data_IF_998240301214
#
_entry.id   IF_998240301214
#
_cell.length_a   1.000
_cell.length_b   1.000
_cell.length_c   1.000
_cell.angle_alpha   90.00
_cell.angle_beta   90.00
_cell.angle_gamma   90.00
#
_symmetry.space_group_name_H-M   'P 1'
#
loop_
_entity.id
_entity.type
_entity.pdbx_description
1 polymer ?
#
# COMPACT_ATOMS: atom_id res chain seq x y z
N UNK A 1 4.18 8.00 5.98
CA UNK A 1 2.98 9.12 6.00
C UNK A 1 1.91 8.62 5.71
N UNK A 2 2.05 7.68 4.11
CA UNK A 2 0.96 6.93 3.68
C UNK A 2 0.27 6.48 4.94
N UNK A 3 0.75 5.19 5.55
CA UNK A 3 0.32 4.54 6.21
C UNK A 3 -1.07 5.00 7.73
N UNK A 4 -0.55 6.08 8.05
CA UNK A 4 -1.50 7.31 8.83
C UNK A 4 -2.46 7.93 8.01
N UNK A 5 -2.01 8.01 7.02
CA UNK A 5 -3.50 8.78 6.13
C UNK A 5 -4.30 7.04 5.81
N UNK A 6 -3.88 5.85 5.46
CA UNK A 6 -4.39 4.83 5.42
C UNK A 6 -5.67 4.22 6.54
N UNK A 7 -4.61 4.21 7.09
CA UNK A 7 -5.18 3.76 8.63
C UNK A 7 -6.51 5.17 8.71
N UNK A 8 -6.19 6.24 8.83
CA UNK A 8 -7.40 7.37 8.74
C UNK A 8 -8.07 7.10 8.17
N UNK A 9 -8.58 6.66 7.13
CA UNK A 9 -9.29 6.99 6.06
C UNK A 9 -9.87 5.42 6.33
N UNK A 10 -9.29 4.20 6.49
CA UNK A 10 -10.52 2.99 6.90
C UNK A 10 -11.19 3.07 8.34
N UNK A 11 -10.91 4.04 9.29
CA UNK A 11 -11.18 4.60 10.47
C UNK A 11 -10.60 3.73 11.64
N UNK A 12 -9.22 3.15 11.08
CA UNK A 12 -8.18 2.47 12.59
C UNK A 12 -7.43 3.40 13.23
N UNK A 13 -7.66 3.31 14.51
CA UNK A 13 -7.20 4.29 15.50
C UNK A 13 -5.36 4.32 15.29
N UNK A 14 -5.51 2.73 15.12
CA UNK A 14 -3.72 2.67 15.45
C UNK A 14 -3.37 2.27 13.88
N UNK A 15 -2.49 2.45 13.58
CA UNK A 15 -1.50 1.39 12.56
C UNK A 15 -0.46 0.99 13.64
N UNK A 16 -0.34 -0.85 13.01
CA UNK A 16 0.40 -1.54 13.41
C UNK A 16 2.24 -1.10 13.94
N UNK A 17 2.32 -0.47 12.92
CA UNK A 17 3.54 -0.07 13.49
C UNK A 17 4.18 0.81 14.41
N UNK A 18 3.90 0.59 15.38
CA UNK A 18 4.34 0.94 16.75
C UNK A 18 5.11 -0.25 16.79
N UNK A 19 5.46 -1.30 16.42
CA UNK A 19 6.64 -2.64 16.69
C UNK A 19 7.42 -2.44 15.10
N UNK A 20 8.74 -2.00 15.39
CA UNK A 20 9.37 -1.87 13.69
C UNK A 20 9.62 -3.25 12.99
N UNK A 21 8.96 -3.99 13.44
CA UNK A 21 8.96 -5.47 12.45
C UNK A 21 8.09 -6.57 11.71
N UNK A 22 7.00 -5.32 11.89
CA UNK A 22 5.26 -5.66 11.60
C UNK A 22 5.66 -6.49 10.09
N UNK A 23 5.05 -7.56 9.59
CA UNK A 23 4.87 -8.28 8.47
C UNK A 23 3.96 -7.31 7.99
N UNK A 24 3.30 -6.32 8.22
CA UNK A 24 2.29 -5.69 7.19
C UNK A 24 1.59 -4.34 8.17
N UNK A 25 1.55 -3.28 7.35
CA UNK A 25 1.44 -2.31 7.83
C UNK A 25 0.52 -1.67 8.67
N UNK A 26 -0.81 -1.91 8.54
CA UNK A 26 -2.46 -1.85 8.64
C UNK A 26 -3.18 -3.33 9.50
N UNK A 27 -3.77 -3.33 10.09
CA UNK A 27 -4.71 -4.51 10.67
C UNK A 27 -6.33 -3.43 10.37
N UNK A 28 -7.22 -4.65 9.24
CA UNK A 28 -8.57 -3.61 8.92
C UNK A 28 -9.29 -4.91 9.17
N UNK A 29 -10.62 -4.78 10.05
CA UNK A 29 -11.37 -5.36 10.28
C UNK A 29 -12.70 -5.16 9.88
N UNK A 30 -12.74 -5.89 8.87
CA UNK A 30 -14.05 -5.41 8.07
C UNK A 30 -15.55 -7.13 8.36
N UNK A 31 -16.86 -6.66 9.13
CA UNK A 31 -17.42 -7.61 9.33
C UNK A 31 -16.71 -8.50 10.61
N UNK A 32 -17.14 -9.43 10.82
CA UNK A 32 -16.35 -10.30 11.48
C UNK A 32 -14.77 -10.94 11.46
N UNK A 33 -14.30 -10.34 10.14
CA UNK A 33 -13.00 -10.77 10.08
C UNK A 33 -12.03 -9.71 9.86
N UNK A 34 -10.56 -10.04 10.10
CA UNK A 34 -9.38 -9.37 10.17
C UNK A 34 -8.79 -9.37 8.64
N UNK A 35 -8.20 -8.09 8.12
CA UNK A 35 -7.90 -8.19 7.18
C UNK A 35 -6.40 -7.02 7.37
N UNK A 36 -5.45 -7.95 6.44
CA UNK A 36 -3.87 -7.61 6.75
C UNK A 36 -3.50 -6.94 5.33
N UNK A 37 -3.30 -5.35 5.84
CA UNK A 37 -2.76 -4.39 4.57
C UNK A 37 -1.62 -3.77 4.37
N UNK A 38 -0.87 -3.94 3.30
CA UNK A 38 0.57 -3.58 3.19
C UNK A 38 0.58 -2.00 2.67
N UNK A 39 0.98 -1.37 3.30
CA UNK A 39 1.00 0.29 2.48
C UNK A 39 2.22 0.56 1.58
N UNK A 40 2.42 1.51 0.61
CA UNK A 40 3.25 1.42 -0.02
C UNK A 40 3.25 2.81 -0.87
N UNK A 41 3.76 3.90 -0.76
CA UNK A 41 4.18 5.07 -0.70
C UNK A 41 4.86 4.96 -1.78
N UNK A 42 4.76 6.25 -3.29
CA UNK A 42 6.15 7.02 -4.41
C UNK A 42 5.22 8.19 -4.01
N UNK A 43 6.44 9.17 -4.81
CA UNK A 43 6.08 10.44 -5.50
C UNK A 43 6.41 11.01 -6.17
N UNK A 44 6.25 11.88 -7.11
CA UNK A 44 6.55 12.38 -8.20
C UNK A 44 7.63 13.77 -7.94
N UNK A 45 7.33 14.43 -7.27
CA UNK A 45 8.64 15.49 -6.27
C UNK A 45 9.01 14.37 -5.02
N UNK A 46 10.29 14.43 -5.03
CA UNK A 46 11.02 14.58 -4.17
C UNK A 46 12.61 14.92 -3.40
N UNK A 47 12.23 15.88 -2.71
CA UNK A 47 12.78 17.33 -2.07
C UNK A 47 14.41 17.04 -2.05
N UNK A 48 15.14 15.65 -1.78
CA UNK A 48 16.59 15.68 -2.02
C UNK A 48 16.97 15.94 -3.34
N UNK A 49 16.02 15.63 -4.60
CA UNK A 49 16.37 15.63 -5.89
C UNK A 49 16.92 17.29 -6.14
N UNK A 50 18.28 17.70 -6.38
CA UNK A 50 18.58 18.88 -6.72
C UNK A 50 18.57 19.24 -7.52
N UNK A 51 18.13 19.11 -8.62
CA UNK A 51 17.86 19.36 -10.00
C UNK A 51 16.13 19.65 -10.43
N UNK A 52 14.93 19.60 -9.43
CA UNK A 52 13.52 19.75 -9.26
C UNK A 52 13.32 18.63 -10.49
N UNK A 53 13.56 17.65 -10.70
CA UNK A 53 13.36 16.60 -12.05
C UNK A 53 12.20 15.92 -11.37
N UNK A 54 11.39 15.56 -11.89
CA UNK A 54 9.98 15.11 -11.51
C UNK A 54 10.82 13.62 -11.48
N UNK A 55 10.89 12.58 -10.16
CA UNK A 55 11.15 11.33 -10.67
C UNK A 55 11.22 10.35 -11.88
N UNK A 56 11.56 10.24 -12.45
CA UNK A 56 11.68 8.64 -13.46
C UNK A 56 10.91 7.28 -13.09
N UNK A 57 11.62 7.09 -11.88
CA UNK A 57 11.33 5.88 -11.46
C UNK A 57 10.27 5.80 -10.49
N UNK A 58 9.13 4.79 -10.83
CA UNK A 58 8.08 4.98 -9.71
C UNK A 58 7.84 3.49 -9.19
N UNK A 59 8.74 2.98 -8.68
CA UNK A 59 8.78 1.49 -8.22
C UNK A 59 8.05 1.19 -7.06
N UNK A 60 7.40 0.10 -6.63
CA UNK A 60 7.16 -0.04 -5.04
C UNK A 60 7.76 -1.65 -4.59
N UNK A 61 7.89 -1.71 -3.65
CA UNK A 61 8.71 -2.64 -2.90
C UNK A 61 7.50 -3.80 -2.91
N UNK A 62 7.87 -5.13 -2.85
CA UNK A 62 6.76 -6.28 -2.97
C UNK A 62 7.11 -7.42 -2.78
N UNK A 63 8.44 -7.52 -1.91
CA UNK A 63 9.35 -8.47 -1.72
C UNK A 63 8.27 -9.70 -0.62
N UNK A 64 8.86 -10.72 -1.09
CA UNK A 64 7.81 -11.80 -0.08
C UNK A 64 8.76 -11.63 1.25
N UNK A 65 8.24 -12.11 2.55
CA UNK A 65 9.17 -11.89 3.96
C UNK A 65 8.64 -13.47 4.01
N UNK A 66 9.58 -14.11 5.08
CA UNK A 66 9.33 -14.96 5.69
C UNK A 66 8.00 -15.04 7.05
N UNK A 67 7.13 -15.58 7.30
CA UNK A 67 6.47 -15.71 8.31
C UNK A 67 6.87 -15.58 9.74
N UNK A 68 7.53 -16.31 9.61
CA UNK A 68 8.07 -16.95 11.28
C UNK A 68 9.27 -15.59 12.02
N UNK A 69 9.64 -14.67 11.13
CA UNK A 69 10.36 -13.87 11.71
C UNK A 69 9.96 -12.94 13.00
N UNK A 70 8.81 -12.77 13.39
CA UNK A 70 8.17 -12.55 14.60
C UNK A 70 8.09 -13.92 15.54
N UNK A 71 8.11 -14.81 15.01
CA UNK A 71 8.38 -15.97 16.01
C UNK A 71 9.23 -17.62 15.10
N UNK A 72 9.66 -17.68 15.72
CA UNK A 72 10.49 -19.10 15.08
C UNK A 72 9.62 -20.51 15.27
N UNK A 73 8.97 -20.71 15.81
CA UNK A 73 7.93 -21.58 16.37
C UNK A 73 6.76 -21.63 15.33
N UNK A 74 6.73 -20.71 14.76
CA UNK A 74 5.44 -20.63 13.63
C UNK A 74 5.76 -21.57 12.32
N UNK A 75 5.33 -22.33 11.76
CA UNK A 75 5.88 -22.92 9.92
C UNK A 75 6.26 -21.40 9.49
N UNK A 76 7.49 -21.53 8.83
CA UNK A 76 7.86 -20.47 7.80
C UNK A 76 7.06 -20.83 6.17
N UNK A 77 6.72 -19.39 5.95
CA UNK A 77 6.20 -19.05 4.50
C UNK A 77 6.57 -17.95 4.21
N UNK A 78 7.67 -18.67 2.85
CA UNK A 78 7.61 -17.45 2.07
C UNK A 78 7.07 -16.76 1.24
N UNK A 79 6.16 -15.73 1.78
CA UNK A 79 5.23 -15.14 0.62
C UNK A 79 5.15 -13.81 0.97
N UNK A 80 4.07 -13.27 0.96
CA UNK A 80 3.82 -11.53 0.66
C UNK A 80 2.45 -11.81 2.14
N UNK A 81 3.20 -11.27 3.24
CA UNK A 81 2.35 -11.55 4.68
C UNK A 81 0.87 -10.43 4.37
N UNK A 82 0.38 -9.88 3.55
CA UNK A 82 -0.74 -9.54 3.94
C UNK A 82 -1.32 -9.79 2.50
N UNK A 83 -3.09 -9.08 3.20
CA UNK A 83 -4.11 -9.92 1.66
C UNK A 83 -4.22 -8.57 0.36
N UNK A 84 -4.30 -7.60 1.11
CA UNK A 84 -4.43 -6.39 -0.45
C UNK A 84 -3.10 -5.19 0.72
N UNK A 85 -2.65 -4.99 -0.89
CA UNK A 85 -2.15 -3.49 -0.81
C UNK A 85 -2.64 -2.54 -1.52
N UNK A 86 -2.20 -1.14 -0.56
CA UNK A 86 -3.06 0.07 -1.05
C UNK A 86 -1.28 0.75 -1.45
N UNK A 87 -1.29 1.17 -2.45
CA UNK A 87 -0.22 1.56 -3.05
C UNK A 87 -0.39 3.76 -2.94
N UNK A 88 -0.01 4.10 -2.63
CA UNK A 88 -0.13 5.36 -2.03
C UNK A 88 0.66 6.54 -3.20
N UNK A 89 -0.02 7.21 -4.09
CA UNK A 89 1.29 8.23 -4.94
C UNK A 89 0.64 9.62 -4.78
N UNK A 90 2.03 10.31 -3.99
CA UNK A 90 1.66 11.72 -4.15
C UNK A 90 1.60 12.36 -5.49
N UNK A 91 0.96 13.30 -5.76
CA UNK A 91 0.76 13.49 -7.56
C UNK A 91 1.57 14.94 -7.20
N UNK A 92 1.64 15.39 -6.49
CA UNK A 92 2.13 17.04 -6.31
C UNK A 92 3.93 16.73 -7.20
N UNK A 93 4.02 17.69 -8.23
CA UNK A 93 5.19 17.68 -8.78
C UNK A 93 6.17 18.84 -8.85
N UNK A 94 5.99 19.31 -7.63
CA UNK A 94 7.06 20.48 -7.19
C UNK A 94 6.62 20.32 -5.51
N UNK A 95 7.39 21.55 -4.94
CA UNK A 95 7.61 21.46 -3.32
C UNK A 95 6.14 21.81 -2.91
N UNK A 96 5.42 22.60 -3.61
CA UNK A 96 4.09 23.24 -3.06
C UNK A 96 2.61 22.54 -3.00
N UNK A 97 3.01 21.48 -4.37
CA UNK A 97 2.10 20.59 -4.70
C UNK A 97 1.97 19.31 -4.06
N UNK A 98 3.08 19.01 -3.25
CA UNK A 98 3.28 17.88 -2.89
C UNK A 98 3.24 17.78 -0.78
N UNK A 99 2.58 18.89 -0.87
CA UNK A 99 2.39 19.16 0.59
C UNK A 99 1.48 17.66 0.79
N UNK A 100 2.06 16.78 1.99
CA UNK A 100 1.92 15.35 2.23
C UNK A 100 0.72 15.63 3.10
N UNK A 101 0.06 17.15 3.84
CA UNK A 101 -1.25 17.03 4.68
C UNK A 101 -2.30 17.43 3.55
N UNK A 102 -2.19 17.85 2.57
CA UNK A 102 -3.16 18.42 1.81
C UNK A 102 -3.73 16.75 0.36
N UNK A 103 -4.82 16.23 1.42
CA UNK A 103 -5.01 15.00 0.81
C UNK A 103 -5.57 14.95 -0.58
N UNK A 104 -5.84 16.22 -1.11
CA UNK A 104 -6.05 15.74 -2.82
C UNK A 104 -5.15 15.93 -3.51
N UNK A 105 -3.82 15.62 -3.10
CA UNK A 105 -2.87 15.45 -3.73
C UNK A 105 -2.37 13.88 -3.68
N UNK A 106 -3.09 13.53 -3.44
CA UNK A 106 -3.27 11.43 -2.72
C UNK A 106 -3.81 10.73 -3.76
N UNK A 107 -3.46 9.72 -4.40
CA UNK A 107 -4.32 8.95 -4.95
C UNK A 107 -3.87 7.64 -4.32
N UNK A 108 -4.91 6.50 -4.49
CA UNK A 108 -4.66 5.53 -3.84
C UNK A 108 -5.14 4.57 -4.77
N UNK A 109 -4.48 3.02 -4.63
CA UNK A 109 -4.93 2.28 -5.80
C UNK A 109 -4.38 0.71 -4.78
N UNK A 110 -5.82 0.12 -4.72
CA UNK A 110 -6.10 -1.07 -3.65
C UNK A 110 -5.83 -2.07 -5.03
N UNK A 111 -5.34 -3.37 -4.60
CA UNK A 111 -4.52 -4.06 -5.45
C UNK A 111 -4.84 -5.40 -4.11
N UNK A 112 -5.57 -6.45 -4.34
CA UNK A 112 -5.15 -7.74 -3.72
C UNK A 112 -3.83 -8.38 -3.78
N UNK A 113 -3.48 -9.30 -3.16
CA UNK A 113 -2.43 -9.47 -2.79
C UNK A 113 -2.35 -11.26 -3.83
N UNK A 114 -3.15 -11.60 -3.58
CA UNK A 114 -3.23 -12.34 -5.03
C UNK A 114 -2.97 -12.55 -6.23
N UNK A 115 -3.40 -11.28 -6.57
CA UNK A 115 -3.40 -10.47 -8.18
C UNK A 115 -2.02 -10.14 -8.63
N UNK A 116 -1.68 -9.93 -7.02
CA UNK A 116 0.30 -9.30 -7.50
C UNK A 116 0.83 -10.70 -7.55
N UNK A 117 0.58 -11.67 -6.90
CA UNK A 117 1.43 -13.38 -6.86
C UNK A 117 1.02 -13.74 -8.27
N UNK A 118 0.05 -13.53 -9.01
CA UNK A 118 -0.22 -14.15 -9.97
C UNK A 118 0.07 -13.23 -11.14
N UNK A 119 0.56 -12.09 -11.36
CA UNK A 119 1.33 -10.85 -12.20
C UNK A 119 2.77 -11.09 -11.70
N UNK A 120 2.99 -11.01 -10.45
CA UNK A 120 4.52 -10.37 -10.69
C UNK A 120 5.39 -12.18 -9.98
N UNK A 121 4.54 -12.81 -9.19
CA UNK A 121 5.66 -13.63 -9.06
C UNK A 121 6.01 -13.92 -7.94
N UNK A 122 7.80 -13.59 -8.50
CA UNK A 122 8.90 -13.80 -7.42
C UNK A 122 9.74 -12.51 -7.18
N UNK A 123 9.32 -11.28 -8.15
CA UNK A 123 9.05 -10.34 -8.39
C UNK A 123 9.31 -9.35 -6.77
N UNK A 124 10.88 -8.72 -6.38
CA UNK A 124 10.51 -7.81 -5.66
C UNK A 124 10.31 -6.39 -5.90
N UNK A 125 10.07 -6.20 -6.82
CA UNK A 125 9.30 -4.67 -7.44
C UNK A 125 8.17 -4.72 -8.19
N UNK A 126 7.20 -3.52 -8.31
CA UNK A 126 6.23 -3.30 -9.33
C UNK A 126 6.62 -2.20 -9.60
N UNK A 127 6.38 -1.57 -10.81
CA UNK A 127 6.15 -0.30 -11.42
C UNK A 127 4.58 0.66 -11.44
N UNK A 128 4.39 1.90 -11.02
CA UNK A 128 3.14 2.77 -10.88
C UNK A 128 2.27 2.43 -12.21
N UNK A 129 3.25 2.23 -13.31
CA UNK A 129 2.32 2.01 -14.77
C UNK A 129 1.50 0.43 -14.33
N UNK A 130 2.10 -0.62 -13.62
CA UNK A 130 1.53 -1.62 -13.70
C UNK A 130 0.67 -1.78 -12.66
N UNK A 131 1.21 -0.99 -11.60
CA UNK A 131 0.05 -1.26 -10.13
C UNK A 131 -1.41 -0.24 -11.14
N UNK A 132 -2.05 0.94 -11.78
CA UNK A 132 -2.85 1.62 -12.37
C UNK A 132 -3.56 0.21 -13.45
N UNK A 133 -2.89 -0.57 -14.07
CA UNK A 133 -3.12 -1.56 -14.71
C UNK A 133 -4.04 -2.78 -14.08
N UNK A 134 -3.32 -3.18 -12.97
CA UNK A 134 -4.06 -3.80 -11.89
C UNK A 134 -5.08 -3.43 -11.34
N UNK A 135 -4.70 -2.16 -10.56
CA UNK A 135 -6.54 -1.61 -10.04
C UNK A 135 -7.69 -1.45 -10.46
N UNK A 136 -7.34 -1.20 -12.15
CA UNK A 136 -8.23 -0.45 -12.76
C UNK A 136 -8.91 0.98 -12.66
N UNK A 137 -8.54 1.37 -11.76
CA UNK A 137 -8.75 3.02 -10.88
C UNK A 137 -7.92 3.13 -10.19
N UNK A 138 -7.72 4.66 -9.55
CA UNK A 138 -7.29 4.90 -8.89
C UNK A 138 -8.27 5.92 -7.98
N UNK A 139 -8.28 5.70 -6.52
CA UNK A 139 -9.32 6.39 -5.93
C UNK A 139 -9.27 7.78 -4.84
N UNK A 140 -9.67 8.39 -4.49
CA UNK A 140 -9.08 9.98 -3.30
C UNK A 140 -9.30 9.17 -1.91
N UNK A 141 -8.78 9.97 -0.90
CA UNK A 141 -9.42 9.76 0.59
C UNK A 141 -10.75 9.18 0.58
N UNK A 142 -11.78 9.96 0.12
CA UNK A 142 -12.76 9.75 1.06
C UNK A 142 -13.35 8.45 0.30
N UNK A 143 -12.57 7.98 -1.19
CA UNK A 143 -12.84 7.02 -1.15
C UNK A 143 -12.76 5.36 -1.34
N UNK A 144 -11.39 5.82 -0.64
CA UNK A 144 -10.37 4.92 -0.24
C UNK A 144 -10.99 3.28 0.76
N UNK A 145 -11.83 3.76 1.68
CA UNK A 145 -12.28 2.91 2.39
C UNK A 145 -13.57 2.03 1.76
N UNK A 146 -14.31 2.41 0.75
CA UNK A 146 -14.79 1.92 -0.08
C UNK A 146 -14.27 0.99 -0.69
N UNK A 147 -13.27 1.42 -1.54
CA UNK A 147 -12.49 0.82 -2.70
C UNK A 147 -11.91 -0.46 -1.70
N UNK A 148 -11.28 -0.10 -0.62
CA UNK A 148 -10.80 -1.36 0.27
C UNK A 148 -11.50 -2.65 0.53
N UNK A 149 -12.87 -2.35 0.82
CA UNK A 149 -14.37 -2.66 1.59
C UNK A 149 -14.88 -3.60 0.06
N UNK A 150 -14.69 -2.97 -0.95
CA UNK A 150 -15.10 -3.44 -2.51
C UNK A 150 -14.10 -5.12 -2.97
N UNK A 151 -12.89 -4.79 -3.04
CA UNK A 151 -11.60 -5.52 -2.98
C UNK A 151 -11.70 -6.33 -2.79
N UNK A 152 -12.22 -6.41 -0.74
CA UNK A 152 -12.25 -8.05 0.35
C UNK A 152 -13.76 -8.10 0.06
N UNK A 153 -14.28 -7.84 -0.60
CA UNK A 153 -15.94 -8.89 -0.77
C UNK A 153 -15.00 -9.33 -1.98
N UNK A 154 -14.51 -9.22 -2.98
CA UNK A 154 -13.42 -10.27 -4.47
C UNK A 154 -13.06 -11.27 -3.44
N UNK A 155 -11.73 -11.01 -2.32
CA UNK A 155 -11.15 -12.20 -1.96
C UNK A 155 -12.39 -13.18 -1.75
N UNK A 156 -13.44 -13.30 -1.33
CA UNK A 156 -14.47 -13.94 -0.21
C UNK A 156 -15.01 -14.64 -1.76
N UNK A 157 -14.83 -14.44 -3.01
CA UNK A 157 -15.87 -15.23 -4.23
C UNK A 157 -14.75 -16.20 -4.78
#
# INVERSE_FOLDING_TARGET
MAEYIVASALGVKKSNNCDYWALYDVDYKNGNKNYRIEVKETSYYHPWNKNDKVSNQRTFGITKANSNYENEDIENKFERQNDIYVFCLVNGKNEKDADPLNLNNWQFYVVRTEVINKVCGDNKTISLGKVQQLAKKSVRYDELKEEVDREIANINK
#
